data_IF_922891824496
#
_entry.id   IF_922891824496
#
_cell.length_a   1.000
_cell.length_b   1.000
_cell.length_c   1.000
_cell.angle_alpha   90.00
_cell.angle_beta   90.00
_cell.angle_gamma   90.00
#
_symmetry.space_group_name_H-M   'P 1'
#
loop_
_entity.id
_entity.type
_entity.pdbx_description
1 polymer ?
#
# COMPACT_ATOMS: atom_id res chain seq x y z
N UNK A 1 -6.01 8.42 4.28
CA UNK A 1 -4.48 7.73 3.50
C UNK A 1 -3.35 9.64 3.81
N UNK A 2 -2.34 9.03 4.49
CA UNK A 2 -1.87 10.47 4.65
C UNK A 2 -1.39 10.33 2.77
N UNK A 3 -0.97 11.74 2.44
CA UNK A 3 -0.81 12.01 0.98
C UNK A 3 0.80 11.27 1.32
N UNK A 4 1.22 10.94 0.39
CA UNK A 4 2.79 10.45 0.19
C UNK A 4 4.01 11.78 -0.34
N UNK A 5 4.53 11.45 0.75
CA UNK A 5 5.76 12.77 1.11
C UNK A 5 6.85 12.56 -0.45
N UNK A 6 6.65 12.92 -1.49
CA UNK A 6 7.19 13.02 -3.14
C UNK A 6 8.17 13.60 -2.61
N UNK A 7 8.50 14.94 -1.90
CA UNK A 7 9.89 15.75 -1.82
C UNK A 7 11.22 15.19 -0.94
N UNK A 8 10.21 14.21 0.47
CA UNK A 8 11.32 13.73 1.03
C UNK A 8 11.59 12.59 0.06
N UNK A 9 10.84 11.88 -0.29
CA UNK A 9 11.04 10.53 -1.42
C UNK A 9 12.17 10.91 -2.20
N UNK A 10 12.05 12.21 -2.68
CA UNK A 10 12.79 12.97 -4.04
C UNK A 10 14.60 12.96 -3.35
N UNK A 11 14.13 13.56 -1.97
CA UNK A 11 15.84 14.01 -1.38
C UNK A 11 16.11 13.02 -0.84
N UNK A 12 15.80 11.83 -0.33
CA UNK A 12 16.70 10.41 0.06
C UNK A 12 16.95 9.72 -1.03
N UNK A 13 16.01 9.67 -2.10
CA UNK A 13 16.80 8.91 -3.09
C UNK A 13 18.33 10.07 -3.86
N UNK A 14 18.33 10.79 -3.88
CA UNK A 14 18.96 11.76 -4.19
C UNK A 14 20.48 11.51 -3.80
N UNK A 15 20.38 11.59 -2.48
CA UNK A 15 21.10 11.31 -0.78
C UNK A 15 21.62 10.06 -1.50
N UNK A 16 20.88 8.88 -1.65
CA UNK A 16 21.45 7.22 -1.43
C UNK A 16 22.06 7.53 -3.05
N UNK A 17 21.50 7.69 -4.41
CA UNK A 17 22.30 7.88 -4.90
C UNK A 17 23.24 8.26 -5.75
N UNK A 18 23.64 9.68 -4.81
CA UNK A 18 25.15 10.24 -4.35
C UNK A 18 25.55 9.39 -3.51
N UNK A 19 25.50 8.96 -2.60
CA UNK A 19 26.08 8.24 -1.81
C UNK A 19 26.79 6.55 -2.41
N UNK A 20 26.39 6.38 -3.91
CA UNK A 20 26.43 5.27 -4.12
C UNK A 20 25.38 4.03 -2.97
N UNK A 21 24.31 4.54 -2.10
CA UNK A 21 24.09 3.20 -1.04
C UNK A 21 22.59 3.07 -2.67
N UNK A 22 22.17 1.51 -2.26
CA UNK A 22 21.08 0.78 -2.23
C UNK A 22 20.17 1.72 -2.47
N UNK A 23 18.99 2.08 -3.30
CA UNK A 23 17.51 2.34 -3.70
C UNK A 23 17.17 1.22 -3.16
N UNK A 24 17.02 0.46 -3.15
CA UNK A 24 16.10 -0.45 -3.45
C UNK A 24 16.49 -1.37 -1.50
N UNK A 25 15.62 -2.45 -1.16
CA UNK A 25 15.65 -3.29 0.30
C UNK A 25 15.07 -2.04 1.48
N UNK A 26 15.06 -3.13 2.19
CA UNK A 26 14.32 -2.28 3.68
C UNK A 26 14.87 -0.81 4.14
N UNK A 27 15.89 -0.36 3.79
CA UNK A 27 16.39 0.76 3.62
C UNK A 27 16.51 2.10 2.47
N UNK A 28 16.16 0.97 1.15
CA UNK A 28 15.71 1.71 0.22
C UNK A 28 14.63 3.33 0.07
N UNK A 29 15.19 3.94 -0.67
CA UNK A 29 14.64 5.55 -0.89
C UNK A 29 13.17 4.69 -1.56
N UNK A 30 13.05 4.05 -2.54
CA UNK A 30 12.02 3.31 -2.80
C UNK A 30 11.15 2.57 -2.16
N UNK A 31 11.30 2.11 -0.92
CA UNK A 31 10.51 0.72 0.02
C UNK A 31 9.29 1.34 -0.10
N UNK A 32 9.10 2.97 0.78
CA UNK A 32 7.92 3.88 0.56
C UNK A 32 7.28 3.77 -0.25
N UNK A 33 7.54 3.92 -1.62
CA UNK A 33 7.13 4.28 -2.74
C UNK A 33 6.44 2.76 -2.89
N UNK A 34 7.00 1.80 -2.88
CA UNK A 34 5.98 0.35 -3.16
C UNK A 34 5.11 0.04 -2.33
N UNK A 35 5.99 0.76 -0.94
CA UNK A 35 4.07 0.34 0.05
C UNK A 35 2.98 1.40 -0.41
N UNK A 36 3.29 2.58 -0.63
CA UNK A 36 2.17 3.21 -1.30
C UNK A 36 1.21 3.11 -2.52
N UNK A 37 2.56 2.31 -3.26
CA UNK A 37 1.45 1.90 -4.67
C UNK A 37 0.45 0.39 -4.29
N UNK A 38 1.45 -0.57 -3.31
CA UNK A 38 0.42 -1.36 -3.02
C UNK A 38 -0.75 -1.80 -2.26
N UNK A 39 -0.55 -0.39 -0.88
CA UNK A 39 -2.04 0.02 -0.30
C UNK A 39 -3.12 0.59 -1.14
N UNK A 40 -2.25 1.31 -2.63
CA UNK A 40 -3.46 1.91 -3.53
C UNK A 40 -4.45 1.18 -3.98
N UNK A 41 -3.05 0.23 -4.75
CA UNK A 41 -3.84 -1.22 -6.08
C UNK A 41 -5.13 -1.55 -4.94
N UNK A 42 -5.00 -2.30 -3.33
CA UNK A 42 -5.57 -3.21 -2.96
C UNK A 42 -6.70 -2.05 -2.25
N UNK A 43 -6.70 -0.90 -2.01
CA UNK A 43 -7.93 0.29 -2.14
C UNK A 43 -8.87 0.08 -3.72
N UNK A 44 -8.14 0.25 -4.39
CA UNK A 44 -8.74 -0.03 -5.91
C UNK A 44 -9.68 -1.07 -6.02
N UNK A 45 -8.86 -2.30 -6.12
CA UNK A 45 -9.62 -3.42 -5.75
C UNK A 45 -10.83 -3.81 -4.93
N UNK A 46 -10.96 -3.06 -3.11
CA UNK A 46 -11.72 -3.16 -2.84
C UNK A 46 -13.08 -1.85 -3.17
N UNK A 47 -12.71 -1.00 -4.17
CA UNK A 47 -13.60 -0.32 -4.70
C UNK A 47 -14.33 -1.02 -5.69
N UNK A 48 -13.64 -1.53 -6.58
CA UNK A 48 -14.09 -2.52 -7.16
C UNK A 48 -15.07 -3.48 -6.66
N UNK A 49 -14.79 -4.03 -5.45
CA UNK A 49 -15.34 -5.06 -4.94
C UNK A 49 -17.09 -4.80 -3.86
N UNK A 50 -16.70 -3.11 -3.46
CA UNK A 50 -17.70 -2.33 -3.67
C UNK A 50 -18.50 -1.81 -3.81
N UNK A 51 -19.00 -2.80 -5.14
CA UNK A 51 -20.29 -2.37 -6.24
C UNK A 51 -21.85 -1.80 -5.87
N UNK A 52 -22.51 -1.42 -5.91
CA UNK A 52 -23.91 -0.93 -5.38
C UNK A 52 -24.56 -2.33 -5.31
N UNK A 53 -24.69 -3.84 -5.89
CA UNK A 53 -25.55 -4.52 -5.90
C UNK A 53 -24.87 -5.16 -3.79
N UNK A 54 -23.39 -4.83 -3.62
CA UNK A 54 -22.77 -5.18 -2.36
C UNK A 54 -23.22 -4.30 -1.77
N UNK A 55 -23.59 -3.38 -1.67
CA UNK A 55 -24.11 -2.14 -0.81
C UNK A 55 -25.55 -2.40 -0.52
N UNK A 56 -26.24 -2.69 -1.69
CA UNK A 56 -27.90 -3.06 -1.37
C UNK A 56 -28.21 -4.29 -0.37
N UNK A 57 -27.53 -5.05 -0.44
CA UNK A 57 -27.48 -5.90 0.10
C UNK A 57 -27.08 -6.08 1.95
N UNK A 58 -26.21 -4.63 2.07
CA UNK A 58 -25.94 -4.14 3.11
C UNK A 58 -24.51 -4.83 3.73
N UNK A 59 -24.09 -4.91 2.68
CA UNK A 59 -22.48 -5.27 2.85
C UNK A 59 -21.54 -3.67 2.93
N UNK A 60 -20.44 -3.70 3.78
CA UNK A 60 -19.84 -2.51 3.78
C UNK A 60 -18.35 -2.52 4.22
N UNK A 61 -17.75 -1.41 4.22
CA UNK A 61 -16.12 -1.46 4.67
C UNK A 61 -16.02 -1.67 5.98
N UNK A 62 -15.06 -2.38 6.58
CA UNK A 62 -15.27 -2.93 8.29
C UNK A 62 -13.94 -2.75 8.47
N UNK A 63 -12.94 -1.71 7.91
CA UNK A 63 -11.68 -1.47 8.77
C UNK A 63 -10.41 -2.03 7.35
N UNK A 64 -9.12 -2.01 8.28
CA UNK A 64 -8.16 -3.07 7.50
C UNK A 64 -7.51 -4.24 8.22
N UNK A 65 -6.64 -4.63 7.47
CA UNK A 65 -5.81 -5.81 8.16
C UNK A 65 -4.69 -5.29 8.23
N UNK A 66 -3.50 -5.02 9.10
CA UNK A 66 -2.09 -4.84 8.68
C UNK A 66 -1.40 -6.12 8.40
N UNK A 67 -0.28 -6.40 7.83
CA UNK A 67 0.37 -7.43 7.07
C UNK A 67 1.94 -6.74 6.90
N UNK A 68 2.78 -7.31 7.31
CA UNK A 68 4.20 -7.07 6.86
C UNK A 68 4.77 -8.06 5.92
N UNK A 69 4.94 -8.07 4.56
CA UNK A 69 5.44 -8.52 4.14
C UNK A 69 6.63 -8.69 3.39
N UNK A 70 7.57 -9.45 3.23
CA UNK A 70 8.78 -9.29 2.90
C UNK A 70 9.16 -9.60 1.03
N UNK A 71 9.29 -8.84 0.70
CA UNK A 71 9.45 -8.25 -0.84
C UNK A 71 11.11 -8.44 -1.43
N UNK A 72 11.47 -8.90 -2.47
CA UNK A 72 12.51 -8.86 -2.84
C UNK A 72 13.60 -7.45 -3.07
N UNK A 73 12.82 -6.23 -2.86
CA UNK A 73 12.86 -4.74 -2.69
C UNK A 73 12.65 -4.43 -1.26
N UNK A 74 12.45 -4.97 -0.65
CA UNK A 74 12.83 -4.87 1.06
C UNK A 74 11.19 -5.38 1.72
N UNK A 75 11.03 -5.25 3.25
CA UNK A 75 9.59 -5.32 3.95
C UNK A 75 9.22 -4.39 3.63
N UNK A 76 7.65 -4.59 3.10
CA UNK A 76 6.42 -3.29 2.86
C UNK A 76 5.07 -4.15 3.70
N UNK A 77 5.16 -2.79 4.44
CA UNK A 77 3.09 -2.82 5.23
C UNK A 77 2.15 -2.23 4.31
N UNK A 78 1.42 -3.59 4.40
CA UNK A 78 0.28 -3.65 3.47
C UNK A 78 -0.94 -3.69 4.26
N UNK A 79 -1.54 -2.69 4.16
CA UNK A 79 -3.01 -2.74 4.97
C UNK A 79 -4.65 -2.89 4.01
N UNK A 80 -4.76 -4.32 4.48
CA UNK A 80 -5.44 -4.54 2.93
C UNK A 80 -6.84 -4.39 3.48
N UNK A 81 -7.73 -3.68 3.09
CA UNK A 81 -9.26 -3.36 3.60
C UNK A 81 -10.17 -4.33 3.65
N UNK A 82 -11.24 -4.40 4.14
CA UNK A 82 -11.73 -5.68 4.60
C UNK A 82 -13.00 -5.26 4.17
N UNK A 83 -14.54 -6.03 3.52
CA UNK A 83 -16.13 -6.16 4.04
C UNK A 83 -16.40 -6.99 5.28
N UNK A 84 -17.82 -6.57 5.51
CA UNK A 84 -18.26 -6.88 6.71
C UNK A 84 -18.76 -8.85 6.72
N UNK A 85 -18.61 -8.41 5.27
CA UNK A 85 -19.40 -10.21 4.99
C UNK A 85 -18.28 -11.31 4.83
N UNK A 86 -16.95 -10.78 4.84
CA UNK A 86 -15.30 -11.32 4.51
C UNK A 86 -15.33 -11.76 3.87
N UNK A 87 -15.90 -11.21 2.30
CA UNK A 87 -15.97 -12.04 0.98
C UNK A 87 -15.18 -11.25 -0.29
N UNK A 88 -14.54 -9.85 0.38
CA UNK A 88 -13.16 -9.85 -0.34
C UNK A 88 -11.94 -10.47 -0.64
N UNK A 89 -11.29 -10.70 -1.32
CA UNK A 89 -10.16 -11.84 -1.77
C UNK A 89 -9.36 -11.01 -2.96
N UNK A 90 -8.18 -10.10 -2.01
CA UNK A 90 -6.85 -9.40 -2.79
C UNK A 90 -6.02 -10.08 -3.04
#
# INVERSE_FOLDING_TARGET
MEDFDYKSFQAKALEQLKAGKPLLGKDGAFAPLLENLLNAALEGEMDVHMDEEERLSGNRRNGYNRKQVQTSLGEVTVHTPRDRDSRFEP
#
